data_IF_971143168725
#
_entry.id   IF_971143168725
#
_cell.length_a   1.000
_cell.length_b   1.000
_cell.length_c   1.000
_cell.angle_alpha   90.00
_cell.angle_beta   90.00
_cell.angle_gamma   90.00
#
_symmetry.space_group_name_H-M   'P 1'
#
loop_
_entity.id
_entity.type
_entity.pdbx_description
1 polymer ?
#
# COMPACT_ATOMS: atom_id res chain seq x y z
N UNK A 1 -8.02 3.53 10.90
CA UNK A 1 -7.79 5.04 10.85
C UNK A 1 -6.41 5.27 11.24
N UNK A 2 -5.43 5.41 11.95
CA UNK A 2 -4.19 5.20 12.30
C UNK A 2 -3.44 5.16 11.35
N UNK A 3 -4.06 3.98 10.63
CA UNK A 3 -2.57 3.89 9.58
C UNK A 3 -2.92 4.10 8.08
N UNK A 4 -4.25 4.15 7.62
CA UNK A 4 -4.55 5.03 6.77
C UNK A 4 -3.85 6.43 6.54
N UNK A 5 -3.93 7.30 8.36
CA UNK A 5 -3.10 8.63 8.03
C UNK A 5 -1.40 8.58 8.02
N UNK A 6 -1.15 7.34 8.77
CA UNK A 6 0.35 6.61 8.86
C UNK A 6 0.70 6.43 7.16
N UNK A 7 0.09 5.60 6.47
CA UNK A 7 0.31 5.43 5.06
C UNK A 7 0.31 6.49 4.15
N UNK A 8 -0.97 7.79 4.13
CA UNK A 8 -0.89 9.47 3.49
C UNK A 8 0.20 9.98 3.89
N UNK A 9 0.74 10.21 4.90
CA UNK A 9 1.72 10.80 5.75
C UNK A 9 2.87 10.54 5.13
N UNK A 10 3.70 9.26 5.06
CA UNK A 10 4.51 8.62 4.71
C UNK A 10 4.38 8.77 3.10
N UNK A 11 3.54 8.18 2.37
CA UNK A 11 3.30 8.71 1.00
C UNK A 11 3.80 10.27 0.59
N UNK A 12 2.87 11.06 1.10
CA UNK A 12 3.17 12.51 1.13
C UNK A 12 4.78 13.26 1.45
N UNK A 13 5.87 12.18 2.24
CA UNK A 13 6.81 12.76 2.90
C UNK A 13 7.43 11.98 1.80
N UNK A 14 7.55 11.10 0.53
CA UNK A 14 8.14 10.13 -0.30
C UNK A 14 9.37 9.10 0.56
N UNK A 15 8.28 8.91 1.79
CA UNK A 15 9.24 7.96 2.58
C UNK A 15 8.58 6.34 2.08
N UNK A 16 8.48 5.75 0.80
CA UNK A 16 8.00 4.73 0.20
C UNK A 16 8.51 3.59 1.13
N UNK A 17 9.51 2.96 1.65
CA UNK A 17 9.50 2.21 2.32
C UNK A 17 8.42 1.76 3.32
N UNK A 18 8.14 2.97 4.10
CA UNK A 18 7.13 2.97 5.35
C UNK A 18 6.03 2.99 4.61
N UNK A 19 5.78 4.04 3.59
CA UNK A 19 4.16 4.09 3.14
C UNK A 19 3.99 1.95 2.53
N UNK A 20 4.83 1.82 1.46
CA UNK A 20 4.68 0.33 1.42
C UNK A 20 4.32 -1.03 2.48
N UNK A 21 4.82 -0.63 3.47
CA UNK A 21 5.04 -1.53 4.75
C UNK A 21 3.77 -1.63 5.24
N UNK A 22 3.06 -0.17 5.36
CA UNK A 22 1.72 0.16 5.75
C UNK A 22 0.55 -0.07 5.23
N UNK A 23 0.62 0.20 3.92
CA UNK A 23 -0.30 -0.02 2.48
C UNK A 23 -0.58 -1.36 2.65
N UNK A 24 0.86 -2.75 2.80
CA UNK A 24 0.86 -4.26 2.62
C UNK A 24 -0.59 -4.15 3.91
N UNK A 25 -0.44 -3.85 5.29
CA UNK A 25 -2.01 -4.10 6.10
C UNK A 25 -3.04 -3.49 5.30
N UNK A 26 -2.91 -2.34 4.93
CA UNK A 26 -3.88 -1.55 4.67
C UNK A 26 -4.99 -2.47 3.60
N UNK A 27 -4.20 -2.84 2.81
CA UNK A 27 -4.41 -4.13 1.41
C UNK A 27 -4.74 -5.88 1.85
N UNK A 28 -4.63 -6.10 3.16
CA UNK A 28 -4.57 -6.84 4.38
C UNK A 28 -6.64 -6.74 4.70
N UNK A 29 -6.47 -5.62 5.41
CA UNK A 29 -7.84 -5.24 5.69
C UNK A 29 -8.82 -5.15 4.58
N UNK A 30 -8.26 -4.64 3.61
CA UNK A 30 -9.53 -4.46 2.33
C UNK A 30 -9.92 -5.54 1.80
N UNK A 31 -8.83 -6.96 1.99
CA UNK A 31 -9.31 -8.09 1.26
C UNK A 31 -9.90 -9.09 2.26
N UNK A 32 -10.18 -8.27 3.88
CA UNK A 32 -10.95 -8.91 4.61
C UNK A 32 -11.96 -8.23 4.82
N UNK A 33 -12.56 -7.21 4.22
CA UNK A 33 -13.65 -6.63 3.53
C UNK A 33 -13.85 -5.49 5.04
N UNK A 34 -12.44 -5.02 5.27
CA UNK A 34 -12.82 -4.01 6.22
C UNK A 34 -12.86 -2.51 5.80
N UNK A 35 -14.20 -1.68 5.42
CA UNK A 35 -13.93 -0.45 4.90
C UNK A 35 -13.16 0.35 5.93
N UNK A 36 -12.45 1.42 4.18
CA UNK A 36 -11.00 1.81 4.71
C UNK A 36 -11.48 3.40 4.37
N UNK A 37 -10.93 4.40 4.80
CA UNK A 37 -11.23 6.21 4.53
C UNK A 37 -10.12 6.19 3.47
N UNK A 38 -9.55 5.32 2.98
CA UNK A 38 -8.66 5.60 1.95
C UNK A 38 -8.52 4.46 0.71
N UNK A 39 -8.30 4.76 -0.26
CA UNK A 39 -7.95 3.25 -1.38
C UNK A 39 -6.61 3.08 -1.46
N UNK A 40 -6.68 1.55 -0.85
CA UNK A 40 -5.26 1.27 -0.72
C UNK A 40 -5.14 0.06 -1.79
N UNK A 41 -5.51 0.20 -2.97
CA UNK A 41 -5.23 0.03 -4.89
C UNK A 41 -4.43 1.09 -5.35
N UNK A 42 -4.65 2.57 -4.84
CA UNK A 42 -4.57 3.67 -5.14
C UNK A 42 -3.17 4.03 -4.79
N UNK A 43 -3.00 3.70 -3.70
CA UNK A 43 -2.06 3.62 -2.55
C UNK A 43 -0.44 2.71 -3.30
N UNK A 44 -1.11 1.92 -3.36
CA UNK A 44 -0.28 0.63 -3.86
C UNK A 44 0.59 0.87 -5.65
N UNK A 45 -0.40 1.42 -6.33
CA UNK A 45 0.10 1.98 -7.05
C UNK A 45 0.48 3.38 -6.96
N UNK A 46 0.60 4.48 -6.87
CA UNK A 46 1.71 5.34 -6.45
C UNK A 46 3.02 4.71 -5.76
N UNK A 47 3.01 4.08 -5.25
CA UNK A 47 3.87 3.00 -4.36
C UNK A 47 4.72 2.72 -5.83
N UNK A 48 4.24 1.73 -6.22
CA UNK A 48 4.96 1.21 -7.37
C UNK A 48 5.55 2.05 -8.71
N UNK A 49 4.75 2.99 -8.59
CA UNK A 49 5.29 3.41 -9.78
C UNK A 49 6.03 4.80 -9.20
N UNK A 50 6.54 5.18 -7.89
CA UNK A 50 7.96 6.58 -8.05
C UNK A 50 8.24 5.57 -6.42
N UNK A 51 7.94 4.64 -5.87
CA UNK A 51 9.06 4.04 -4.64
C UNK A 51 10.19 3.45 -5.81
N UNK A 52 10.70 2.46 -4.50
CA UNK A 52 11.87 1.99 -5.28
C UNK A 52 12.51 1.28 -3.98
N UNK A 53 13.99 0.32 -4.51
CA UNK A 53 14.55 -0.10 -3.57
C UNK A 53 13.48 -2.13 -3.22
N UNK A 54 14.07 -3.12 -3.42
CA UNK A 54 14.17 -4.60 -3.26
C UNK A 54 12.62 -4.28 -1.94
N UNK A 55 12.75 -3.90 -0.98
CA UNK A 55 12.20 -4.05 0.00
C UNK A 55 10.74 -3.57 0.15
N UNK A 56 10.74 -2.20 -0.92
CA UNK A 56 9.69 -1.23 -0.85
C UNK A 56 8.82 -2.33 -2.21
N UNK A 57 9.23 -2.35 -2.95
CA UNK A 57 8.81 -3.18 -4.30
C UNK A 57 7.84 -4.70 -3.88
N UNK A 58 8.77 -5.20 -2.88
CA UNK A 58 8.62 -6.40 -2.64
C UNK A 58 7.32 -6.32 -1.80
N UNK A 59 6.47 -5.32 -0.92
CA UNK A 59 5.78 -5.11 0.13
C UNK A 59 4.61 -4.51 -0.59
N UNK A 60 4.94 -3.78 -1.43
CA UNK A 60 4.06 -3.32 -2.93
C UNK A 60 3.61 -4.13 -3.72
N UNK A 61 4.14 -5.58 -3.98
CA UNK A 61 3.72 -6.85 -4.95
C UNK A 61 2.58 -7.36 -4.30
N UNK A 62 3.28 -7.94 -2.85
CA UNK A 62 2.27 -8.10 -1.68
C UNK A 62 0.97 -7.69 -1.83
N UNK A 63 1.00 -6.09 -1.55
CA UNK A 63 -0.42 -5.52 -1.52
C UNK A 63 -1.22 -5.68 -2.89
N UNK A 64 -0.58 -5.77 -4.26
CA UNK A 64 -1.18 -5.95 -5.36
C UNK A 64 -1.84 -7.64 -5.32
N UNK A 65 -0.94 -8.07 -4.84
CA UNK A 65 -1.49 -9.89 -4.46
C UNK A 65 -3.14 -9.98 -3.67
N UNK A 66 -3.13 -8.75 -2.78
CA UNK A 66 -3.56 -9.32 -1.79
C UNK A 66 -5.03 -8.37 -2.06
N UNK A 67 -4.87 -7.20 -2.70
CA UNK A 67 -5.88 -6.45 -3.85
C UNK A 67 -6.42 -7.19 -5.12
N UNK A 68 -5.85 -8.53 -5.35
CA UNK A 68 -6.24 -9.07 -6.45
C UNK A 68 -6.10 -8.11 -7.66
N UNK A 69 -4.89 -7.16 -7.96
CA UNK A 69 -4.59 -5.81 -8.84
C UNK A 69 -3.61 -7.06 -9.98
N UNK A 70 -3.00 -7.94 -9.95
CA UNK A 70 -2.17 -8.73 -10.13
C UNK A 70 -3.19 -9.71 -11.48
N UNK A 71 -3.24 -8.87 -12.57
CA UNK A 71 -3.53 -9.66 -13.57
C UNK A 71 -3.37 -10.74 -13.89
N UNK A 72 -3.86 -11.95 -14.16
CA UNK A 72 -3.72 -13.31 -14.87
C UNK A 72 -3.15 -13.02 -16.07
#
# INVERSE_FOLDING_TARGET
MALARGATRALLRRDFATAARITRWLAWLTADGVPLPVDAALLTDDIMLRGGGDRCLLDAAISRRLLGLDSV
#
